data_IF_359071274653
#
_entry.id   IF_359071274653
#
_cell.length_a   1.000
_cell.length_b   1.000
_cell.length_c   1.000
_cell.angle_alpha   90.00
_cell.angle_beta   90.00
_cell.angle_gamma   90.00
#
_symmetry.space_group_name_H-M   'P 1'
#
loop_
_entity.id
_entity.type
_entity.pdbx_description
1 polymer ?
#
# COMPACT_ATOMS: atom_id res chain seq x y z
N UNK A 1 14.66 15.51 -16.15
CA UNK A 1 15.05 14.17 -14.71
C UNK A 1 14.25 14.73 -14.00
N UNK A 2 13.41 13.34 -14.01
CA UNK A 2 11.87 13.49 -13.09
C UNK A 2 12.34 13.40 -11.48
N UNK A 3 11.49 13.95 -10.76
CA UNK A 3 11.74 14.17 -9.24
C UNK A 3 11.66 12.91 -8.71
N UNK A 4 11.28 11.72 -9.02
CA UNK A 4 11.61 10.32 -8.44
C UNK A 4 12.92 9.81 -8.88
N UNK A 5 14.10 9.92 -9.70
CA UNK A 5 15.02 9.63 -10.45
C UNK A 5 15.77 10.58 -9.34
N UNK A 6 15.57 11.59 -8.64
CA UNK A 6 16.40 12.79 -7.75
C UNK A 6 16.25 11.95 -6.16
N UNK A 7 14.83 11.12 -5.98
CA UNK A 7 14.52 10.95 -4.56
C UNK A 7 15.65 9.26 -4.42
N UNK A 8 15.51 8.59 -5.76
CA UNK A 8 16.27 7.31 -5.90
C UNK A 8 17.91 7.70 -5.78
N UNK A 9 18.11 8.61 -5.84
CA UNK A 9 19.71 8.70 -5.99
C UNK A 9 19.86 9.03 -4.49
N UNK A 10 19.31 9.75 -3.47
CA UNK A 10 19.79 10.37 -2.64
C UNK A 10 19.38 9.27 -1.41
N UNK A 11 18.50 8.51 -1.47
CA UNK A 11 18.19 7.01 -0.79
C UNK A 11 19.72 6.15 -0.58
N UNK A 12 19.84 5.79 0.21
CA UNK A 12 20.93 4.38 0.62
C UNK A 12 20.16 2.81 0.57
N UNK A 13 20.81 2.13 -0.41
CA UNK A 13 20.03 1.22 -0.76
C UNK A 13 21.43 0.21 -1.57
N UNK A 14 21.00 -1.08 -1.62
CA UNK A 14 21.39 -1.88 -2.44
C UNK A 14 19.69 -2.32 -3.37
N UNK A 15 20.57 -3.16 -4.68
CA UNK A 15 19.34 -3.87 -5.61
C UNK A 15 19.88 -5.01 -6.18
N UNK A 16 19.45 -6.27 -5.86
CA UNK A 16 19.36 -7.16 -6.87
C UNK A 16 18.72 -7.61 -7.66
N UNK A 17 18.83 -8.38 -8.96
CA UNK A 17 18.19 -8.75 -9.92
C UNK A 17 18.02 -10.33 -9.60
N UNK A 18 16.95 -10.76 -8.91
CA UNK A 18 17.05 -12.25 -8.61
C UNK A 18 16.18 -12.86 -10.55
N UNK A 19 15.41 -12.44 -11.41
CA UNK A 19 15.18 -12.52 -12.46
C UNK A 19 14.28 -11.89 -12.81
N UNK A 20 14.03 -11.81 -14.58
CA UNK A 20 12.95 -10.97 -14.85
C UNK A 20 12.42 -10.44 -14.69
N UNK A 21 11.51 -11.20 -13.73
CA UNK A 21 10.52 -10.95 -12.85
C UNK A 21 10.42 -10.76 -11.56
N UNK A 22 11.52 -10.37 -11.01
CA UNK A 22 11.78 -10.34 -9.56
C UNK A 22 12.91 -9.63 -9.23
N UNK A 23 12.74 -8.47 -8.30
CA UNK A 23 13.73 -7.67 -8.00
C UNK A 23 13.46 -7.04 -6.83
N UNK A 24 15.22 -7.23 -5.64
CA UNK A 24 15.03 -7.64 -4.76
C UNK A 24 15.56 -5.94 -4.24
N UNK A 25 15.17 -5.38 -3.07
CA UNK A 25 15.59 -3.77 -2.64
C UNK A 25 15.84 -4.10 -1.36
N UNK A 26 17.47 -4.01 -0.71
CA UNK A 26 18.21 -3.75 0.45
C UNK A 26 17.81 -2.52 0.67
N UNK A 27 17.53 -2.11 2.12
CA UNK A 27 17.25 -1.00 3.23
C UNK A 27 18.23 -1.03 4.23
N UNK A 28 19.46 -0.77 4.42
CA UNK A 28 20.29 -1.31 5.18
C UNK A 28 19.52 -0.67 6.88
N UNK A 29 18.96 0.47 6.60
CA UNK A 29 18.26 1.60 7.75
C UNK A 29 17.31 1.17 8.57
N UNK A 30 16.42 0.33 8.02
CA UNK A 30 15.21 -0.23 8.15
C UNK A 30 14.54 0.87 8.68
N UNK A 31 13.13 0.79 9.54
CA UNK A 31 12.29 2.04 9.54
C UNK A 31 12.94 2.84 10.59
N UNK A 32 12.59 4.35 10.64
CA UNK A 32 13.44 5.15 11.47
C UNK A 32 12.53 5.37 12.74
N UNK A 33 12.56 6.39 13.24
CA UNK A 33 12.12 6.22 14.92
C UNK A 33 10.18 7.31 14.52
N UNK A 34 11.03 7.89 13.38
CA UNK A 34 9.15 8.65 13.39
C UNK A 34 8.19 7.47 12.69
N UNK A 35 8.62 6.27 11.98
CA UNK A 35 8.04 5.02 11.92
C UNK A 35 7.12 4.92 13.21
N UNK A 36 7.27 5.19 14.36
CA UNK A 36 6.86 4.44 15.16
C UNK A 36 5.44 5.54 15.85
N UNK A 37 4.69 4.94 16.24
CA UNK A 37 3.42 5.50 17.06
C UNK A 37 3.65 5.96 18.65
N UNK A 38 3.18 7.36 18.58
CA UNK A 38 3.85 7.84 20.12
C UNK A 38 2.99 6.94 21.54
N UNK A 39 1.80 5.57 21.27
CA UNK A 39 1.06 5.42 22.27
C UNK A 39 1.56 3.97 22.73
N UNK A 40 1.73 3.23 21.75
CA UNK A 40 2.05 2.02 22.33
C UNK A 40 3.45 1.58 21.36
N UNK A 41 4.33 2.35 20.75
CA UNK A 41 5.44 1.78 20.14
C UNK A 41 5.40 1.09 18.80
N UNK A 42 4.33 1.16 18.12
CA UNK A 42 4.07 0.26 16.85
C UNK A 42 4.13 1.04 16.00
N UNK A 43 4.49 0.42 14.94
CA UNK A 43 5.13 0.63 13.18
C UNK A 43 4.02 1.62 12.83
N UNK A 44 3.26 2.67 12.71
CA UNK A 44 2.33 3.19 11.48
C UNK A 44 2.47 2.50 10.43
N UNK A 45 1.03 2.48 10.35
CA UNK A 45 1.12 2.16 8.83
C UNK A 45 0.99 3.10 7.52
N UNK A 46 1.35 4.13 7.40
CA UNK A 46 2.11 5.45 7.12
C UNK A 46 3.33 4.47 6.48
N UNK A 47 3.61 4.47 7.55
CA UNK A 47 5.32 3.44 7.38
C UNK A 47 5.74 2.49 6.80
N UNK A 48 4.86 1.93 6.71
CA UNK A 48 4.71 0.27 5.69
C UNK A 48 4.38 1.05 4.42
N UNK A 49 3.41 1.19 4.34
CA UNK A 49 3.33 2.41 3.13
C UNK A 49 4.43 2.66 2.19
N UNK A 50 4.99 3.56 2.77
CA UNK A 50 6.13 4.89 2.39
C UNK A 50 7.59 3.83 1.93
N UNK A 51 8.06 2.79 2.91
CA UNK A 51 9.06 1.81 2.78
C UNK A 51 8.45 0.91 1.08
N UNK A 52 7.29 0.78 0.97
CA UNK A 52 7.10 -0.34 -0.24
C UNK A 52 7.15 0.95 -1.26
N UNK A 53 6.34 2.24 -1.11
CA UNK A 53 7.13 3.18 -2.46
C UNK A 53 8.30 3.51 -2.65
N UNK A 54 9.04 3.87 -1.18
CA UNK A 54 10.31 4.29 -1.60
C UNK A 54 11.26 3.05 -2.59
N UNK A 55 10.91 1.79 -2.16
CA UNK A 55 11.91 0.42 -2.81
C UNK A 55 11.15 0.39 -4.16
N UNK A 56 9.88 0.74 -4.49
CA UNK A 56 9.27 0.61 -5.70
C UNK A 56 10.09 2.02 -6.60
N UNK A 57 10.03 2.92 -6.22
CA UNK A 57 10.53 4.12 -6.72
C UNK A 57 12.21 3.91 -7.05
N UNK A 58 13.01 3.07 -5.99
CA UNK A 58 14.33 2.45 -6.30
C UNK A 58 14.37 1.63 -7.02
N UNK A 59 13.45 1.22 -7.05
CA UNK A 59 13.24 -0.81 -8.36
C UNK A 59 13.26 0.05 -9.77
N UNK A 60 12.32 1.03 -9.70
CA UNK A 60 11.90 1.70 -11.27
C UNK A 60 12.90 2.67 -11.70
N UNK A 61 13.88 3.36 -11.21
CA UNK A 61 15.00 3.97 -11.69
C UNK A 61 15.98 3.98 -10.28
N UNK A 62 16.53 2.98 -10.77
CA UNK A 62 17.99 2.23 -9.63
C UNK A 62 19.06 2.98 -10.22
N UNK A 63 20.14 3.34 -9.36
CA UNK A 63 21.30 4.28 -9.37
C UNK A 63 22.22 3.54 -10.36
N UNK A 64 22.36 2.45 -10.49
CA UNK A 64 23.62 1.27 -11.48
C UNK A 64 23.16 0.43 -11.82
N UNK A 65 21.82 0.04 -11.60
CA UNK A 65 21.09 -1.28 -12.36
C UNK A 65 20.14 -1.23 -13.56
N UNK A 66 19.68 -1.99 -14.39
CA UNK A 66 18.71 -2.56 -14.87
C UNK A 66 17.50 -1.74 -14.17
N UNK A 67 16.24 -0.74 -14.94
CA UNK A 67 14.62 -0.89 -14.15
C UNK A 67 13.96 -1.90 -14.04
N UNK A 68 13.52 -2.07 -12.88
CA UNK A 68 12.85 -3.37 -12.59
C UNK A 68 11.77 -3.09 -13.66
N UNK A 69 11.01 -4.63 -14.69
CA UNK A 69 10.15 -4.53 -15.64
C UNK A 69 10.28 -3.31 -16.99
N UNK A 70 11.46 -2.74 -17.16
CA UNK A 70 12.06 -1.89 -17.95
C UNK A 70 11.10 -0.92 -17.51
N UNK A 71 10.64 -0.33 -16.40
CA UNK A 71 9.54 0.75 -16.33
C UNK A 71 10.39 2.55 -16.87
N UNK A 72 11.47 2.39 -16.45
CA UNK A 72 12.15 3.88 -16.76
C UNK A 72 11.88 3.51 -18.23
N UNK A 73 12.26 2.81 -19.37
CA UNK A 73 11.59 2.91 -20.78
C UNK A 73 10.07 2.49 -21.01
N UNK A 74 9.63 2.09 -20.29
CA UNK A 74 7.99 2.19 -20.20
C UNK A 74 7.24 3.52 -19.72
N UNK A 75 8.05 4.05 -19.09
CA UNK A 75 7.34 5.62 -18.56
C UNK A 75 7.71 6.85 -19.07
N UNK A 76 8.57 6.32 -20.34
CA UNK A 76 9.06 7.65 -21.03
C UNK A 76 7.98 8.02 -22.11
N UNK A 77 6.97 7.07 -22.83
CA UNK A 77 6.04 7.31 -23.56
C UNK A 77 4.67 6.79 -22.81
N UNK A 78 4.39 6.71 -21.58
CA UNK A 78 3.28 6.49 -20.76
C UNK A 78 3.14 6.57 -19.29
N UNK A 79 2.04 6.61 -18.89
CA UNK A 79 1.78 6.65 -17.35
C UNK A 79 0.95 5.73 -16.95
N UNK A 80 1.09 5.96 -15.71
CA UNK A 80 0.74 4.48 -14.99
C UNK A 80 -0.04 4.71 -13.96
N UNK A 81 -1.41 4.25 -13.53
CA UNK A 81 -2.37 4.79 -12.34
C UNK A 81 -2.91 3.37 -11.73
N UNK A 82 -2.59 3.89 -10.40
CA UNK A 82 -3.01 2.93 -9.12
C UNK A 82 -4.42 2.58 -9.19
N UNK A 83 -4.91 1.74 -9.61
CA UNK A 83 -6.21 1.38 -9.57
C UNK A 83 -6.73 1.14 -8.34
N UNK A 84 -5.97 0.05 -7.47
CA UNK A 84 -5.97 -0.67 -6.33
C UNK A 84 -4.84 -0.97 -5.59
N UNK A 85 -4.53 -0.85 -3.94
CA UNK A 85 -3.50 -1.34 -3.07
C UNK A 85 -4.51 -2.36 -2.43
N UNK A 86 -3.50 -3.38 -1.83
CA UNK A 86 -3.87 -4.10 -0.01
C UNK A 86 -2.64 -4.03 -0.36
N UNK A 87 -2.54 -4.07 1.24
CA UNK A 87 -1.78 -4.61 2.42
C UNK A 87 -2.22 -5.42 3.46
N UNK A 88 -1.55 -6.40 3.90
CA UNK A 88 -1.64 -7.75 4.47
C UNK A 88 -0.10 -6.69 5.95
N UNK A 89 -0.65 -7.21 6.85
CA UNK A 89 0.28 -7.18 7.55
C UNK A 89 0.55 -8.40 8.92
N UNK A 90 1.38 -9.13 9.15
CA UNK A 90 1.76 -10.14 9.76
C UNK A 90 2.02 -9.15 11.21
N UNK A 91 1.46 -9.88 12.09
CA UNK A 91 1.33 -9.68 13.76
C UNK A 91 3.01 -9.11 14.12
N UNK A 92 4.02 -10.28 14.01
CA UNK A 92 5.12 -9.87 14.33
C UNK A 92 6.01 -8.83 13.62
N UNK A 93 5.39 -7.91 12.82
CA UNK A 93 6.11 -6.18 12.42
C UNK A 93 5.70 -5.69 14.47
N UNK A 94 4.64 -5.77 15.14
CA UNK A 94 4.33 -5.34 16.06
C UNK A 94 5.00 -5.53 17.30
N UNK A 95 5.31 -6.91 17.36
CA UNK A 95 6.48 -7.19 18.32
C UNK A 95 7.84 -6.30 18.59
N UNK A 96 7.74 -6.43 20.04
CA UNK A 96 9.07 -4.95 20.66
C UNK A 96 10.53 -5.92 20.31
N UNK A 97 10.39 -7.29 20.52
CA UNK A 97 11.45 -7.65 20.01
C UNK A 97 11.77 -8.08 19.04
N UNK A 98 10.91 -7.82 18.09
CA UNK A 98 11.74 -8.18 16.50
C UNK A 98 12.26 -7.11 15.96
N UNK A 99 13.52 -7.42 14.93
CA UNK A 99 14.15 -6.51 15.18
C UNK A 99 13.77 -5.22 13.57
N UNK A 100 13.95 -4.22 13.99
CA UNK A 100 13.05 -3.39 12.24
C UNK A 100 14.22 -2.78 11.04
N UNK A 101 15.17 -3.39 11.18
CA UNK A 101 16.58 -3.07 10.46
C UNK A 101 17.17 -4.69 10.59
N UNK A 102 17.93 -4.59 9.20
CA UNK A 102 17.98 -4.26 8.08
C UNK A 102 16.68 -4.87 7.85
N UNK A 103 16.20 -3.97 6.74
CA UNK A 103 15.17 -4.62 5.48
C UNK A 103 15.34 -4.68 4.65
N UNK A 104 14.06 -5.84 3.39
CA UNK A 104 14.51 -5.94 2.33
C UNK A 104 12.68 -6.11 1.61
N UNK A 105 12.72 -5.42 0.83
CA UNK A 105 11.57 -5.79 -0.47
C UNK A 105 11.88 -6.06 -1.39
N UNK A 106 11.50 -7.32 -1.24
CA UNK A 106 11.29 -8.01 -3.30
C UNK A 106 9.79 -7.63 -3.37
N UNK A 107 10.34 -7.09 -4.58
CA UNK A 107 9.14 -7.03 -6.05
C UNK A 107 8.99 -8.19 -6.97
N UNK A 108 7.83 -8.65 -6.95
CA UNK A 108 7.66 -9.35 -8.50
C UNK A 108 6.38 -8.90 -8.55
N UNK A 109 6.63 -9.40 -10.49
CA UNK A 109 5.00 -9.01 -11.16
C UNK A 109 4.32 -10.41 -11.27
N UNK A 110 3.40 -10.26 -10.71
CA UNK A 110 2.22 -11.43 -10.18
C UNK A 110 1.33 -11.49 -11.17
N UNK A 111 0.81 -9.86 -12.38
CA UNK A 111 -0.32 -10.67 -12.84
C UNK A 111 -0.28 -9.65 -14.35
N UNK A 112 -0.26 -10.10 -15.26
CA UNK A 112 -0.29 -9.12 -16.53
C UNK A 112 -1.66 -9.33 -17.69
N UNK A 113 -2.14 -8.30 -17.63
CA UNK A 113 -3.44 -8.44 -18.56
C UNK A 113 -3.16 -7.35 -19.63
N UNK A 114 -3.83 -6.74 -20.70
CA UNK A 114 -3.90 -6.07 -21.54
C UNK A 114 -3.32 -4.82 -21.32
N UNK A 115 -3.82 -4.16 -20.49
CA UNK A 115 -3.48 -2.45 -20.16
C UNK A 115 -3.33 -2.94 -18.68
N UNK A 116 -3.12 -3.59 -18.04
CA UNK A 116 -2.58 -3.57 -16.58
C UNK A 116 -2.24 -4.96 -16.24
N UNK A 117 -0.96 -4.41 -14.98
CA UNK A 117 -0.30 -5.57 -13.94
C UNK A 117 -0.36 -5.42 -12.74
N UNK A 118 -0.13 -6.57 -11.90
CA UNK A 118 -0.16 -6.81 -10.64
C UNK A 118 1.62 -6.63 -10.11
N UNK A 119 1.82 -5.84 -9.26
CA UNK A 119 2.76 -6.19 -8.57
C UNK A 119 2.91 -6.50 -7.31
N UNK A 120 3.54 -7.61 -6.49
CA UNK A 120 3.78 -8.03 -5.28
C UNK A 120 4.72 -7.74 -5.00
N UNK A 121 5.00 -7.27 -3.37
CA UNK A 121 5.78 -6.71 -2.77
C UNK A 121 5.51 -7.33 -1.49
N UNK A 122 6.97 -8.09 -0.97
CA UNK A 122 7.33 -9.07 0.20
C UNK A 122 8.41 -7.99 1.36
N UNK A 123 7.67 -7.25 2.13
CA UNK A 123 8.74 -6.74 3.53
C UNK A 123 9.49 -7.79 3.98
N UNK A 124 10.62 -7.92 4.40
CA UNK A 124 11.06 -8.92 5.31
C UNK A 124 12.16 -8.24 5.98
N UNK A 125 12.69 -8.85 7.10
CA UNK A 125 14.09 -8.65 7.98
C UNK A 125 14.71 -10.03 7.79
N UNK A 126 16.13 -10.28 7.72
CA UNK A 126 16.57 -11.16 7.17
C UNK A 126 16.68 -12.27 8.35
N UNK A 127 16.31 -11.57 10.03
CA UNK A 127 16.50 -12.33 11.07
C UNK A 127 15.17 -13.43 11.14
N UNK A 128 14.03 -12.33 10.66
CA UNK A 128 12.72 -13.19 10.89
C UNK A 128 12.57 -13.98 9.62
N UNK A 129 11.90 -15.32 10.42
CA UNK A 129 11.63 -16.21 8.98
C UNK A 129 10.36 -15.83 8.04
N UNK A 130 9.33 -14.98 9.18
CA UNK A 130 8.49 -14.50 8.10
C UNK A 130 7.83 -13.14 7.61
N UNK A 131 7.45 -12.98 6.81
CA UNK A 131 7.71 -11.56 5.87
C UNK A 131 7.33 -10.46 7.42
N UNK A 132 7.03 -9.60 7.46
CA UNK A 132 6.34 -8.20 8.13
C UNK A 132 5.37 -7.70 7.35
N UNK A 133 4.98 -7.48 6.08
CA UNK A 133 4.08 -7.63 5.24
C UNK A 133 4.03 -7.59 3.81
N UNK A 134 2.84 -7.89 2.86
CA UNK A 134 2.61 -7.99 1.92
C UNK A 134 1.94 -6.67 1.12
N UNK A 135 2.45 -6.62 0.08
CA UNK A 135 1.54 -5.66 -0.79
C UNK A 135 1.53 -6.08 -2.21
N UNK A 136 0.19 -5.71 -2.51
CA UNK A 136 -0.08 -5.86 -3.88
C UNK A 136 -1.01 -4.24 -4.56
N UNK A 137 -0.43 -4.08 -5.73
CA UNK A 137 -0.76 -3.01 -6.19
C UNK A 137 -0.92 -3.64 -8.02
N UNK A 138 -2.56 -2.71 -7.82
CA UNK A 138 -2.83 -2.87 -9.43
C UNK A 138 -2.60 -1.83 -10.22
N UNK A 139 -1.43 -2.36 -10.87
CA UNK A 139 -1.12 -0.54 -12.19
C UNK A 139 -2.18 -0.82 -13.06
N UNK A 140 -2.77 0.47 -13.85
CA UNK A 140 -3.15 0.23 -15.44
C UNK A 140 -1.93 1.84 -16.40
N UNK A 141 -1.73 1.10 -17.47
CA UNK A 141 -0.58 1.89 -18.64
C UNK A 141 -1.80 2.76 -18.98
N UNK A 142 -1.82 3.91 -19.11
CA UNK A 142 -2.53 5.11 -19.37
C UNK A 142 -1.48 5.53 -20.63
N UNK A 143 -2.36 5.87 -21.59
CA UNK A 143 -1.55 6.71 -22.79
C UNK A 143 -2.26 8.35 -22.33
N UNK A 144 -0.84 8.76 -22.75
CA UNK A 144 -0.91 10.18 -21.63
C UNK A 144 -1.60 11.11 -23.07
N UNK A 145 -2.15 11.10 -24.04
CA UNK A 145 -2.60 12.08 -24.62
C UNK A 145 -4.27 11.93 -24.55
N UNK A 146 -4.31 10.42 -24.96
CA UNK A 146 -6.24 10.26 -24.28
C UNK A 146 -6.98 10.11 -23.43
N UNK A 147 -5.77 10.11 -21.70
CA UNK A 147 -5.61 9.89 -20.62
C UNK A 147 -6.31 8.58 -20.48
N UNK A 148 -6.86 7.81 -21.38
CA UNK A 148 -7.35 6.50 -21.55
C UNK A 148 -6.34 5.17 -21.40
N UNK A 149 -6.54 4.02 -20.69
CA UNK A 149 -6.28 2.97 -20.40
C UNK A 149 -5.59 1.72 -21.87
N UNK A 150 -4.41 1.63 -22.12
CA UNK A 150 -3.77 1.31 -23.22
C UNK A 150 -2.83 0.21 -22.99
N UNK A 151 -3.13 -0.82 -24.38
CA UNK A 151 -1.88 -1.93 -24.19
C UNK A 151 -0.93 -1.81 -23.82
N UNK A 152 0.02 -2.80 -23.62
CA UNK A 152 1.08 -3.16 -22.99
C UNK A 152 2.24 -2.78 -24.41
N UNK A 153 3.44 -2.06 -25.14
CA UNK A 153 4.00 -2.40 -26.26
C UNK A 153 4.48 -3.53 -26.63
N UNK A 154 4.51 -3.80 -27.74
CA UNK A 154 5.05 -5.29 -28.01
C UNK A 154 6.26 -5.59 -27.46
N UNK A 155 7.05 -4.91 -27.42
CA UNK A 155 8.85 -5.23 -26.67
C UNK A 155 8.42 -5.62 -25.58
N UNK A 156 7.59 -4.79 -24.68
CA UNK A 156 7.39 -5.82 -23.22
C UNK A 156 6.43 -6.96 -23.22
N UNK A 157 5.16 -6.87 -23.82
CA UNK A 157 4.66 -8.32 -23.91
C UNK A 157 5.78 -9.46 -24.54
N UNK A 158 6.80 -9.06 -25.44
CA UNK A 158 7.68 -10.28 -25.86
C UNK A 158 8.55 -10.89 -25.04
N UNK A 159 9.00 -9.35 -24.28
CA UNK A 159 9.82 -10.29 -22.76
C UNK A 159 9.64 -10.68 -21.54
N UNK A 160 7.78 -10.28 -21.22
CA UNK A 160 7.13 -10.48 -19.98
C UNK A 160 5.91 -10.74 -19.70
N UNK A 161 5.09 -11.28 -21.14
CA UNK A 161 4.23 -11.76 -21.38
C UNK A 161 4.01 -13.70 -21.62
N UNK A 162 5.12 -13.99 -21.18
CA UNK A 162 5.53 -15.53 -20.89
C UNK A 162 5.03 -16.08 -19.86
N UNK A 163 5.03 -14.48 -18.69
CA UNK A 163 5.21 -15.03 -17.11
C UNK A 163 4.03 -15.72 -17.33
N UNK A 164 3.97 -17.08 -16.46
CA UNK A 164 2.82 -17.88 -15.81
C UNK A 164 2.46 -17.67 -14.26
N UNK A 165 1.38 -16.31 -14.30
CA UNK A 165 1.63 -15.74 -13.28
C UNK A 165 0.78 -16.69 -12.17
N UNK A 166 1.40 -16.42 -10.82
CA UNK A 166 0.63 -17.85 -9.78
C UNK A 166 -0.80 -16.81 -9.74
N UNK A 167 -0.98 -16.03 -9.54
CA UNK A 167 -2.67 -15.45 -9.80
C UNK A 167 -3.07 -15.19 -10.70
N UNK A 168 -4.26 -15.68 -11.54
CA UNK A 168 -5.17 -15.80 -12.59
C UNK A 168 -6.30 -14.14 -12.72
N UNK A 169 -5.74 -13.82 -11.43
CA UNK A 169 -6.98 -12.58 -11.82
C UNK A 169 -6.23 -11.30 -11.07
N UNK A 170 -6.72 -9.87 -11.71
CA UNK A 170 -6.54 -8.24 -11.41
C UNK A 170 -6.81 -8.54 -9.88
N UNK A 171 -6.32 -7.35 -9.04
CA UNK A 171 -6.59 -7.22 -7.39
C UNK A 171 -7.78 -5.98 -7.67
N UNK A 172 -9.22 -6.72 -7.41
CA UNK A 172 -10.24 -5.67 -7.61
C UNK A 172 -10.89 -5.52 -6.00
N UNK A 173 -11.16 -4.52 -5.69
CA UNK A 173 -11.67 -4.07 -4.94
C UNK A 173 -13.60 -4.19 -5.09
N UNK A 174 -14.43 -4.77 -4.55
CA UNK A 174 -15.75 -4.62 -4.83
C UNK A 174 -15.77 -2.99 -4.54
N UNK A 175 -17.47 -2.33 -5.32
CA UNK A 175 -17.39 -1.27 -4.76
C UNK A 175 -18.56 -1.48 -3.54
N UNK A 176 -18.36 -0.44 -2.51
CA UNK A 176 -19.03 -0.47 -1.32
C UNK A 176 -19.86 0.43 -1.43
N UNK A 177 -21.13 0.15 -0.70
CA UNK A 177 -22.02 0.36 -0.83
C UNK A 177 -22.41 1.30 0.82
N UNK A 178 -21.86 2.71 0.72
CA UNK A 178 -22.06 3.46 1.69
C UNK A 178 -23.53 3.25 2.35
N UNK A 179 -23.74 3.32 3.31
CA UNK A 179 -24.71 2.91 4.34
C UNK A 179 -25.61 4.79 4.47
N UNK A 180 -26.72 5.39 4.64
CA UNK A 180 -27.08 6.24 4.92
C UNK A 180 -26.63 6.86 6.75
N UNK A 181 -26.28 5.80 7.61
CA UNK A 181 -25.83 6.59 8.96
C UNK A 181 -24.31 6.48 8.52
N UNK A 182 -23.29 6.98 8.71
CA UNK A 182 -21.84 7.05 8.55
C UNK A 182 -21.45 8.19 9.59
N UNK A 183 -20.11 7.84 9.51
CA UNK A 183 -19.31 8.95 10.67
C UNK A 183 -18.46 9.58 9.37
N UNK A 184 -18.32 10.79 9.82
CA UNK A 184 -17.76 12.09 8.82
C UNK A 184 -16.68 12.59 9.77
N UNK A 185 -15.60 12.92 8.89
CA UNK A 185 -14.32 13.81 8.87
C UNK A 185 -14.07 14.53 7.54
N UNK A 186 -13.17 15.75 8.39
CA UNK A 186 -13.33 16.70 6.89
C UNK A 186 -11.50 17.18 6.78
N UNK A 187 -10.74 16.84 6.02
CA UNK A 187 -9.71 16.99 5.88
C UNK A 187 -9.05 18.15 4.52
N UNK A 188 -8.07 18.82 4.89
CA UNK A 188 -7.47 19.68 3.90
C UNK A 188 -5.67 19.41 3.01
N UNK A 189 -5.69 18.56 1.85
CA UNK A 189 -4.48 18.45 1.59
C UNK A 189 -3.36 19.23 1.65
N UNK A 190 -2.69 18.92 2.72
CA UNK A 190 -1.29 19.79 2.60
C UNK A 190 -0.34 19.26 1.69
N UNK A 191 0.63 20.57 1.27
CA UNK A 191 1.71 20.06 0.32
C UNK A 191 2.73 18.26 1.01
N UNK A 192 2.57 18.82 1.93
CA UNK A 192 3.24 16.79 2.30
C UNK A 192 2.62 16.05 1.63
N UNK A 193 1.46 16.07 1.64
CA UNK A 193 0.73 14.78 1.17
C UNK A 193 0.27 14.69 -0.05
N UNK A 194 0.92 15.33 -1.07
CA UNK A 194 1.39 15.70 -2.21
C UNK A 194 2.27 14.85 -3.20
N UNK A 195 2.37 14.21 -4.29
CA UNK A 195 3.33 13.18 -4.29
C UNK A 195 4.36 14.52 -5.68
N UNK A 196 5.06 14.25 -6.37
CA UNK A 196 6.13 15.04 -6.75
C UNK A 196 4.94 15.24 -8.18
N UNK A 197 4.30 15.09 -8.53
CA UNK A 197 3.23 16.05 -9.30
C UNK A 197 1.67 16.44 -8.94
N UNK A 198 2.34 17.01 -7.38
CA UNK A 198 1.54 17.82 -6.89
C UNK A 198 -0.17 17.39 -6.56
N UNK A 199 -0.27 16.00 -6.84
CA UNK A 199 -0.85 15.24 -6.41
C UNK A 199 -1.21 14.54 -5.38
N UNK A 200 -2.55 14.39 -4.49
CA UNK A 200 -2.67 13.43 -3.10
C UNK A 200 -1.96 12.48 -3.39
N UNK A 201 -0.59 12.37 -2.62
CA UNK A 201 -0.10 10.37 -3.05
C UNK A 201 -0.77 9.64 -2.01
N UNK A 202 -0.82 8.69 -3.14
CA UNK A 202 -2.08 7.37 -3.02
C UNK A 202 -1.64 6.67 -1.79
N UNK A 203 -0.48 6.69 -1.12
CA UNK A 203 -0.08 6.40 0.07
C UNK A 203 -1.05 7.08 1.18
N UNK A 204 -1.50 8.53 1.17
CA UNK A 204 -2.22 9.21 1.70
C UNK A 204 -3.19 8.97 2.12
N UNK A 205 -4.28 8.23 1.17
CA UNK A 205 -5.16 8.10 0.88
C UNK A 205 -6.24 6.50 2.30
N UNK A 206 -5.27 5.74 1.94
CA UNK A 206 -5.16 5.14 2.96
C UNK A 206 -4.79 5.34 4.68
N UNK A 207 -3.93 6.71 4.62
CA UNK A 207 -3.55 7.11 6.23
C UNK A 207 -4.51 8.02 6.85
N UNK A 208 -5.20 8.91 5.64
CA UNK A 208 -6.26 9.52 5.96
C UNK A 208 -7.52 8.58 6.50
N UNK A 209 -7.60 7.86 5.81
CA UNK A 209 -8.76 6.66 6.28
C UNK A 209 -8.68 6.34 8.08
N UNK A 210 -7.33 5.46 8.19
CA UNK A 210 -6.47 5.13 9.05
C UNK A 210 -6.42 6.62 10.59
N UNK A 211 -6.14 7.72 10.26
CA UNK A 211 -6.60 8.46 11.15
C UNK A 211 -7.56 8.85 11.40
N UNK A 212 -8.68 9.17 10.69
CA UNK A 212 -10.22 9.23 10.98
C UNK A 212 -10.51 7.69 11.70
N UNK A 213 -10.10 6.75 11.73
CA UNK A 213 -10.61 5.80 11.98
C UNK A 213 -10.29 5.33 13.63
N UNK A 214 -8.71 5.51 13.90
CA UNK A 214 -8.43 5.69 15.13
C UNK A 214 -9.26 7.15 16.20
N UNK A 215 -9.10 8.07 15.43
CA UNK A 215 -9.95 9.19 15.91
C UNK A 215 -11.44 8.74 16.37
N UNK A 216 -12.23 8.08 15.96
CA UNK A 216 -13.83 7.81 16.26
C UNK A 216 -14.17 6.63 16.81
N UNK A 217 -12.63 5.71 16.57
CA UNK A 217 -12.55 4.56 17.66
C UNK A 217 -12.37 5.03 19.12
N UNK A 218 -10.99 5.90 19.37
CA UNK A 218 -10.75 6.80 20.49
C UNK A 218 -11.95 7.08 21.19
N UNK A 219 -13.40 8.05 20.52
CA UNK A 219 -14.55 8.61 20.34
C UNK A 219 -15.23 7.32 20.85
N UNK A 220 -15.46 5.74 20.81
CA UNK A 220 -16.28 5.06 20.79
C UNK A 220 -17.21 5.07 19.84
N UNK A 221 -16.79 5.74 18.93
CA UNK A 221 -17.99 5.93 17.99
C UNK A 221 -18.61 5.15 16.42
N UNK A 222 -17.90 4.20 16.47
CA UNK A 222 -17.90 2.90 16.14
C UNK A 222 -18.31 1.81 16.72
N UNK A 223 -19.19 0.85 16.47
CA UNK A 223 -19.68 -0.34 17.37
C UNK A 223 -18.99 -1.18 17.38
N UNK A 224 -17.71 -1.66 16.56
CA UNK A 224 -16.86 -2.77 16.31
C UNK A 224 -15.59 -3.08 16.95
N UNK A 225 -15.01 -1.45 16.11
CA UNK A 225 -14.02 -0.52 16.38
C UNK A 225 -13.55 -0.01 17.58
N UNK A 226 -12.34 -0.22 18.59
CA UNK A 226 -12.13 0.24 19.55
C UNK A 226 -11.20 0.51 19.82
N UNK A 227 -10.24 1.01 21.14
CA UNK A 227 -9.02 1.06 21.43
C UNK A 227 -8.58 0.27 21.31
N UNK A 228 -8.56 -0.96 21.66
CA UNK A 228 -8.21 -2.26 22.36
C UNK A 228 -7.73 -3.10 20.70
N UNK A 229 -8.93 -2.83 19.47
CA UNK A 229 -8.69 -3.00 17.90
C UNK A 229 -7.24 -2.02 17.96
N UNK A 230 -7.34 -0.75 18.10
CA UNK A 230 -5.71 -0.05 17.45
C UNK A 230 -4.49 -0.55 18.93
N UNK A 231 -4.61 -1.27 19.15
CA UNK A 231 -3.45 -1.56 20.20
C UNK A 231 -3.07 -2.65 19.48
N UNK A 232 -3.94 -3.43 19.07
CA UNK A 232 -3.49 -4.96 18.53
C UNK A 232 -3.15 -4.79 16.84
N UNK A 233 -3.26 -3.65 16.70
CA UNK A 233 -2.46 -2.91 15.50
C UNK A 233 -3.15 -3.23 14.20
N UNK A 234 -2.79 -3.00 13.15
CA UNK A 234 -3.97 -3.05 11.98
C UNK A 234 -3.49 -4.59 11.16
N UNK A 235 -3.95 -4.90 11.03
CA UNK A 235 -3.88 -6.14 9.97
C UNK A 235 -3.85 -6.42 8.38
N UNK A 236 -5.28 -5.20 7.93
CA UNK A 236 -5.06 -5.04 6.44
C UNK A 236 -5.55 -3.67 5.85
N UNK A 237 -5.01 -3.25 4.84
CA UNK A 237 -5.59 -2.01 4.37
C UNK A 237 -5.46 -2.69 2.94
N UNK A 238 -6.82 -1.91 2.19
CA UNK A 238 -7.07 -2.23 0.89
C UNK A 238 -7.92 -0.78 0.62
N UNK A 239 -7.52 -0.29 -0.61
CA UNK A 239 -7.55 0.83 -1.33
C UNK A 239 -8.14 0.59 -3.06
N UNK A 240 -9.07 1.20 -3.43
CA UNK A 240 -9.55 1.18 -4.42
C UNK A 240 -9.38 2.97 -5.01
N UNK A 241 -8.12 3.58 -5.69
CA UNK A 241 -8.76 4.89 -6.69
C UNK A 241 -9.29 5.00 -7.58
N UNK A 242 -10.25 6.20 -7.73
CA UNK A 242 -10.95 6.53 -8.81
C UNK A 242 -10.72 7.29 -9.57
N UNK A 243 -10.34 8.79 -8.87
CA UNK A 243 -10.07 10.24 -8.46
C UNK A 243 -9.01 10.39 -8.05
N UNK A 244 -7.83 11.31 -8.68
CA UNK A 244 -6.86 12.13 -8.38
C UNK A 244 -7.73 13.59 -7.27
N UNK A 245 -6.78 13.66 -6.35
CA UNK A 245 -7.43 15.25 -5.66
C UNK A 245 -6.18 15.84 -5.18
N UNK A 246 -5.60 17.17 -5.24
CA UNK A 246 -5.07 17.77 -5.58
C UNK A 246 -4.68 18.83 -3.82
N UNK A 247 -3.43 19.50 -4.11
CA UNK A 247 -2.69 20.10 -2.84
C UNK A 247 -4.36 21.40 -2.74
N UNK A 248 -4.32 21.59 -1.27
CA UNK A 248 -5.32 22.49 -0.67
C UNK A 248 -7.40 21.90 -0.88
N UNK A 249 -7.48 21.76 -1.89
CA UNK A 249 -8.55 20.26 -2.04
C UNK A 249 -9.23 20.44 -0.06
N UNK A 250 -10.20 20.34 -0.21
CA UNK A 250 -11.32 19.42 0.96
C UNK A 250 -11.49 18.51 0.50
N UNK A 251 -11.22 17.20 1.36
CA UNK A 251 -12.17 15.84 1.12
C UNK A 251 -12.55 15.52 2.05
N UNK A 252 -13.99 15.28 2.23
CA UNK A 252 -14.91 14.85 3.15
C UNK A 252 -14.68 13.11 3.09
N UNK A 253 -14.37 12.66 4.32
CA UNK A 253 -13.79 10.85 5.00
C UNK A 253 -15.51 10.60 5.11
N UNK A 254 -16.12 9.54 4.87
CA UNK A 254 -17.07 9.21 5.18
C UNK A 254 -16.67 7.68 5.83
N UNK A 255 -16.78 6.91 6.87
CA UNK A 255 -16.92 5.77 7.14
C UNK A 255 -17.90 5.30 8.63
N UNK A 256 -18.13 3.58 8.14
CA UNK A 256 -19.15 3.32 8.64
C UNK A 256 -18.14 1.54 9.19
N UNK A 257 -18.84 0.87 10.21
CA UNK A 257 -18.43 -0.88 10.80
C UNK A 257 -18.90 -1.53 9.54
N UNK A 258 -18.08 -2.66 9.44
CA UNK A 258 -18.40 -4.00 8.53
C UNK A 258 -19.24 -4.70 9.79
N UNK A 259 -20.55 -4.48 9.55
CA UNK A 259 -21.65 -5.59 10.19
C UNK A 259 -21.27 -7.41 10.77
N UNK A 260 -20.69 -7.70 9.21
CA UNK A 260 -19.93 -9.13 9.09
C UNK A 260 -18.97 -9.57 8.81
N UNK A 261 -17.70 -8.21 9.50
CA UNK A 261 -16.42 -8.51 9.96
C UNK A 261 -16.25 -7.72 11.34
N UNK A 262 -16.00 -7.88 12.40
CA UNK A 262 -15.31 -7.54 13.41
C UNK A 262 -14.06 -6.96 13.53
N UNK A 263 -13.87 -5.53 13.44
CA UNK A 263 -12.90 -5.11 13.93
C UNK A 263 -12.42 -4.49 12.44
N UNK A 264 -13.29 -4.28 11.69
CA UNK A 264 -13.50 -3.74 10.21
C UNK A 264 -13.95 -2.72 9.64
N UNK A 265 -13.49 -1.56 9.29
CA UNK A 265 -14.27 -0.28 8.69
C UNK A 265 -13.93 -0.16 7.33
N UNK A 266 -15.27 0.63 6.87
CA UNK A 266 -15.21 1.07 5.00
C UNK A 266 -15.07 2.54 5.24
N UNK A 267 -14.71 2.71 4.20
CA UNK A 267 -14.34 4.44 4.19
C UNK A 267 -14.77 5.21 2.29
N UNK A 268 -15.10 6.29 2.09
CA UNK A 268 -15.28 6.69 0.81
C UNK A 268 -14.84 8.01 1.43
N UNK A 269 -14.43 8.70 0.54
CA UNK A 269 -13.16 9.67 0.19
C UNK A 269 -13.66 10.39 -0.93
N UNK A 270 -14.89 11.73 -0.74
CA UNK A 270 -15.17 12.30 -2.27
C UNK A 270 -13.79 13.84 -1.76
N UNK A 271 -14.08 14.50 -3.41
CA UNK A 271 -13.59 15.79 -3.16
C UNK A 271 -14.69 16.70 -3.04
N UNK A 272 -14.15 18.01 -2.76
CA UNK A 272 -15.14 19.04 -2.74
C UNK A 272 -16.47 19.20 -3.95
N UNK A 273 -15.92 18.33 -4.77
CA UNK A 273 -17.28 18.63 -5.96
C UNK A 273 -18.36 17.40 -5.81
N UNK A 274 -18.29 16.51 -4.75
CA UNK A 274 -18.59 15.64 -4.20
C UNK A 274 -18.43 14.16 -5.38
N UNK A 275 -17.16 14.08 -5.88
CA UNK A 275 -16.45 12.57 -6.38
C UNK A 275 -16.24 12.13 -5.49
N UNK A 276 -16.02 10.85 -5.94
CA UNK A 276 -15.43 9.99 -5.28
C UNK A 276 -13.89 9.77 -5.58
N UNK A 277 -13.06 9.99 -4.97
CA UNK A 277 -11.35 10.08 -5.19
C UNK A 277 -11.05 8.13 -4.81
N UNK A 278 -11.35 8.09 -3.80
CA UNK A 278 -11.13 6.69 -3.83
C UNK A 278 -12.63 5.92 -2.71
N UNK A 279 -12.14 4.76 -2.58
CA UNK A 279 -12.90 3.75 -1.64
C UNK A 279 -12.45 3.04 -0.84
N UNK A 280 -12.02 2.46 0.54
CA UNK A 280 -11.63 2.10 1.30
C UNK A 280 -12.00 0.66 2.25
N UNK A 281 -10.97 0.10 2.64
CA UNK A 281 -11.21 -0.85 4.25
C UNK A 281 -10.05 -1.20 5.14
N UNK A 282 -10.11 -0.99 6.23
CA UNK A 282 -9.41 -1.62 7.45
C UNK A 282 -9.70 -2.24 8.20
N UNK A 283 -8.78 -3.33 8.71
CA UNK A 283 -8.96 -4.55 9.48
C UNK A 283 -7.90 -4.50 10.55
N UNK A 284 -7.82 -4.79 11.72
CA UNK A 284 -7.64 -4.56 12.76
C UNK A 284 -7.32 -6.38 13.29
N UNK A 285 -6.49 -6.30 14.35
CA UNK A 285 -6.19 -7.91 14.70
C UNK A 285 -7.31 -7.82 15.75
N UNK A 286 -7.65 -8.98 16.05
CA UNK A 286 -8.75 -9.15 17.14
C UNK A 286 -8.24 -9.28 18.22
N UNK A 287 -7.43 -10.00 18.15
CA UNK A 287 -6.10 -10.38 19.66
C UNK A 287 -4.76 -9.72 19.28
N UNK A 288 -4.11 -9.73 20.46
CA UNK A 288 -2.74 -9.29 20.59
C UNK A 288 -2.03 -9.84 19.73
N UNK A 289 -1.04 -8.68 19.34
CA UNK A 289 0.11 -9.52 18.14
C UNK A 289 0.83 -10.82 18.92
N UNK A 290 1.12 -11.27 19.96
CA UNK A 290 1.54 -12.56 20.61
C UNK A 290 0.30 -13.44 20.20
N UNK A 291 -0.97 -13.62 21.03
CA UNK A 291 -2.03 -14.05 21.01
C UNK A 291 -2.16 -14.79 19.13
N UNK A 292 -1.99 -13.82 18.28
CA UNK A 292 -2.46 -13.92 16.50
C UNK A 292 -1.37 -15.08 16.53
N UNK A 293 -0.21 -14.96 16.80
CA UNK A 293 1.03 -15.35 16.14
C UNK A 293 1.08 -17.16 16.71
N UNK A 294 0.37 -16.81 18.39
CA UNK A 294 0.27 -18.25 18.55
C UNK A 294 -0.60 -19.10 18.30
N UNK A 295 -2.25 -18.64 17.46
CA UNK A 295 -3.20 -19.17 17.11
C UNK A 295 -2.54 -19.47 15.60
N UNK A 296 -1.93 -18.52 15.11
CA UNK A 296 -1.38 -19.41 13.48
C UNK A 296 -0.49 -20.63 13.39
N UNK A 297 0.66 -20.38 14.65
CA UNK A 297 0.98 -22.04 15.08
C UNK A 297 0.59 -23.14 15.18
N UNK A 298 -0.60 -23.01 16.01
CA UNK A 298 -1.31 -24.08 16.60
C UNK A 298 -2.15 -24.78 15.34
N UNK A 299 -2.82 -23.42 14.33
CA UNK A 299 -3.55 -23.80 12.91
C UNK A 299 -2.54 -24.71 12.33
N UNK A 300 -1.37 -24.06 11.85
CA UNK A 300 -0.37 -24.60 10.85
C UNK A 300 -0.15 -26.16 11.50
N UNK A 301 0.04 -26.49 12.48
CA UNK A 301 0.47 -27.84 13.20
C UNK A 301 -0.40 -28.83 13.14
N UNK A 302 -2.18 -28.48 13.03
CA UNK A 302 -2.87 -29.11 12.39
C UNK A 302 -3.48 -29.86 11.12
N UNK A 303 -2.80 -29.52 9.96
CA UNK A 303 -2.39 -29.70 8.81
C UNK A 303 -1.50 -30.44 8.24
#
# INVERSE_FOLDING_TARGET
MLAFQRIARQINYSVEHVSPFIFKVHLPGGFSYEAFDNAAGMIKPRSLLMVVESSRVTSFWPKKSESFLDMERLLRDNLIYIATIQLQVSPSVYLQDTPKYPLSVTHSLAYIGNSSKRISSILTCPEVPKPYAQFFVHHVLIDPATRKPTAFPKWWMDKYGSLKPEVVRPLKMDHLLRPDQCLEDKIIVHPRDCDVYEHTSWANYGNFCYDSCCVFARKSLYKTINSQSLKNGLKSITVSFKKESLELESLDIYSWDDIHAPNKAHFEILNQNGEICCQASIEFFSHSPEEELRSETQATAKL
#
